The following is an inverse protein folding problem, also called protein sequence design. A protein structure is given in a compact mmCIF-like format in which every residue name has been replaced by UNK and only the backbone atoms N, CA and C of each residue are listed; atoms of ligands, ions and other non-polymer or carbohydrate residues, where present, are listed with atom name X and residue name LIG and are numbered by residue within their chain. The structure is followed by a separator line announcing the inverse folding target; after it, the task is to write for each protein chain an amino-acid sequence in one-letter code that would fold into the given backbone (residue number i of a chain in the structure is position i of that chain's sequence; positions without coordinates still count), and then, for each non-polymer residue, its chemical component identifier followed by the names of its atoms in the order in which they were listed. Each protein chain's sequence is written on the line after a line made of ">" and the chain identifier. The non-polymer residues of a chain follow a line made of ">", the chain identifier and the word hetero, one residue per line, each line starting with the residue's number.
data_IF_510924774469
#
_entry.id   IF_510924774469
#
_cell.length_a   1.000
_cell.length_b   1.000
_cell.length_c   1.000
_cell.angle_alpha   90.00
_cell.angle_beta   90.00
_cell.angle_gamma   90.00
#
_symmetry.space_group_name_H-M   'P 1'
#
loop_
_entity.id
_entity.type
_entity.pdbx_description
1 polymer ?
#
# COMPACT_ATOMS: atom_id res chain seq x y z
N UNK A 1 -3.28 -22.64 -16.75
CA UNK A 1 -2.89 -22.36 -15.49
C UNK A 1 -2.06 -21.60 -14.78
N UNK A 2 -0.63 -21.40 -15.39
CA UNK A 2 0.57 -21.04 -14.98
C UNK A 2 0.23 -19.45 -15.28
N UNK A 3 -0.50 -18.72 -16.21
CA UNK A 3 -0.75 -17.27 -15.76
C UNK A 3 -1.71 -17.29 -14.85
N UNK A 4 -3.07 -17.80 -14.38
CA UNK A 4 -3.70 -17.46 -13.43
C UNK A 4 -2.75 -16.96 -12.33
N UNK A 5 -1.83 -18.05 -11.74
CA UNK A 5 -0.90 -18.33 -10.80
C UNK A 5 -0.12 -16.88 -10.40
N UNK A 6 0.55 -16.75 -12.16
CA UNK A 6 0.95 -15.74 -12.18
C UNK A 6 0.69 -13.73 -11.82
N UNK A 7 -0.88 -13.84 -12.30
CA UNK A 7 -1.59 -12.65 -12.40
C UNK A 7 -1.69 -12.61 -10.42
N UNK A 8 -2.75 -13.79 -10.01
CA UNK A 8 -2.74 -13.64 -8.64
C UNK A 8 -2.01 -13.52 -7.69
N UNK A 9 -0.27 -14.51 -7.88
CA UNK A 9 0.85 -13.81 -7.17
C UNK A 9 1.09 -11.79 -6.86
N UNK A 10 0.93 -10.85 -8.65
CA UNK A 10 1.33 -9.58 -8.59
C UNK A 10 0.11 -9.07 -7.54
N UNK A 11 -1.30 -9.54 -7.87
CA UNK A 11 -2.45 -9.39 -6.98
C UNK A 11 -2.17 -9.05 -5.21
N UNK A 12 -1.80 -10.14 -5.18
CA UNK A 12 -1.51 -10.40 -3.37
C UNK A 12 -0.06 -9.37 -2.67
N UNK A 13 0.77 -9.78 -3.87
CA UNK A 13 2.01 -8.38 -3.51
C UNK A 13 1.57 -7.22 -3.63
N UNK A 14 0.93 -6.61 -4.29
CA UNK A 14 0.25 -5.47 -4.70
C UNK A 14 -0.80 -5.12 -3.46
N UNK A 15 -1.56 -5.89 -3.09
CA UNK A 15 -2.65 -5.98 -1.93
C UNK A 15 -1.87 -5.82 -0.57
N UNK A 16 -0.87 -6.32 -0.14
CA UNK A 16 0.64 -6.53 0.41
C UNK A 16 0.92 -5.28 0.76
N UNK A 17 1.18 -4.70 0.06
CA UNK A 17 2.27 -3.17 -0.61
C UNK A 17 1.33 -2.22 -0.33
N UNK A 18 -0.04 -2.16 -0.56
CA UNK A 18 -0.91 -1.16 -0.23
C UNK A 18 -1.71 -1.21 1.34
N UNK A 19 -1.67 -2.60 1.52
CA UNK A 19 -2.11 -2.49 3.18
C UNK A 19 -0.97 -2.04 4.34
N UNK A 20 0.29 -2.23 3.59
CA UNK A 20 1.39 -1.50 4.89
C UNK A 20 1.13 -0.36 5.53
N UNK A 21 0.68 0.38 4.72
CA UNK A 21 0.54 2.07 5.92
C UNK A 21 -0.40 2.11 6.62
N UNK A 22 -2.12 1.64 6.39
CA UNK A 22 -2.80 1.38 7.52
C UNK A 22 -2.41 0.47 8.45
N UNK A 23 -1.61 -0.62 8.07
CA UNK A 23 -1.56 -1.23 9.55
C UNK A 23 -0.02 -0.82 10.24
N UNK A 24 1.27 0.15 9.35
CA UNK A 24 1.89 0.79 10.12
C UNK A 24 1.36 2.12 11.17
N UNK A 25 0.24 2.44 10.63
CA UNK A 25 -0.93 3.92 11.27
C UNK A 25 -1.10 3.29 12.61
N UNK A 26 -1.93 2.20 12.41
CA UNK A 26 -2.46 1.78 13.45
C UNK A 26 -1.68 1.32 14.65
N UNK A 27 0.03 0.09 14.46
CA UNK A 27 0.75 0.00 15.33
C UNK A 27 1.33 1.28 15.97
N UNK A 28 1.90 2.17 14.99
CA UNK A 28 2.30 3.78 15.57
C UNK A 28 1.53 4.20 16.48
N UNK A 29 0.11 4.89 16.47
CA UNK A 29 -0.66 5.76 16.91
C UNK A 29 -1.16 5.06 18.12
N UNK A 30 -1.53 3.34 18.03
CA UNK A 30 -1.69 2.47 19.11
C UNK A 30 -0.24 2.85 20.34
N UNK A 31 1.41 2.71 19.40
CA UNK A 31 2.20 2.49 20.29
C UNK A 31 2.64 3.80 21.48
N UNK A 32 2.01 5.22 20.61
CA UNK A 32 2.38 6.28 21.08
C UNK A 32 1.14 7.13 21.73
N UNK A 33 -0.04 6.25 22.20
CA UNK A 33 -1.37 6.73 23.11
C UNK A 33 -1.83 7.73 21.83
N UNK A 34 -1.40 8.19 20.43
CA UNK A 34 -1.85 9.25 20.20
C UNK A 34 -3.19 8.65 19.17
N UNK A 35 -4.63 9.34 20.38
CA UNK A 35 -5.45 9.86 19.96
C UNK A 35 -6.51 10.51 19.25
N UNK A 36 -5.41 11.73 19.04
CA UNK A 36 -5.68 12.69 18.28
C UNK A 36 -6.28 13.23 17.17
N UNK A 37 -7.50 13.69 16.85
CA UNK A 37 -7.80 13.69 15.41
C UNK A 37 -7.06 14.16 14.19
N UNK A 38 -5.81 15.30 14.69
CA UNK A 38 -4.76 15.43 13.71
C UNK A 38 -4.20 14.59 13.62
N UNK A 39 -3.80 13.88 14.27
CA UNK A 39 -2.73 12.36 13.98
C UNK A 39 -3.21 11.63 13.55
N UNK A 40 -4.27 11.41 13.64
CA UNK A 40 -4.89 10.19 12.30
C UNK A 40 -4.99 11.00 11.15
N UNK A 41 -5.89 11.83 11.10
CA UNK A 41 -6.12 12.77 10.00
C UNK A 41 -4.70 12.50 9.02
N UNK A 42 -3.67 12.93 9.32
CA UNK A 42 -2.17 13.06 9.17
C UNK A 42 -1.94 11.95 8.52
N UNK A 43 -2.57 10.54 9.20
CA UNK A 43 -2.04 9.60 8.40
C UNK A 43 -2.58 8.74 7.79
N UNK A 44 -3.84 9.11 8.00
CA UNK A 44 -4.63 8.99 6.68
C UNK A 44 -4.34 9.60 5.65
N UNK A 45 -4.03 10.67 5.07
CA UNK A 45 -3.75 11.32 3.81
C UNK A 45 -1.77 10.90 3.62
N UNK A 46 -0.92 10.42 4.43
CA UNK A 46 0.08 9.96 3.98
C UNK A 46 -0.45 8.50 3.10
N UNK A 47 -0.87 7.50 3.97
CA UNK A 47 -1.47 6.50 3.69
C UNK A 47 -2.28 6.33 2.20
N UNK A 48 -3.39 7.33 2.25
CA UNK A 48 -3.51 7.68 0.75
C UNK A 48 -2.76 8.12 -0.37
N UNK A 49 -1.77 8.84 -0.07
CA UNK A 49 -0.96 9.35 -0.87
C UNK A 49 0.13 8.16 -1.13
N UNK A 50 1.02 7.69 0.07
CA UNK A 50 1.52 6.26 -0.55
C UNK A 50 0.75 5.26 -1.50
N UNK A 51 -0.85 4.84 -1.09
CA UNK A 51 -1.30 4.20 -2.15
C UNK A 51 -1.62 4.65 -3.18
N UNK A 52 -1.75 5.66 -4.02
CA UNK A 52 -1.44 6.86 -4.97
C UNK A 52 -0.24 6.51 -5.62
N UNK A 53 0.44 7.15 -5.26
CA UNK A 53 1.88 6.69 -5.15
C UNK A 53 2.07 5.52 -5.98
N UNK A 54 1.76 4.13 -4.94
CA UNK A 54 1.78 3.03 -5.54
C UNK A 54 1.45 2.36 -6.87
N UNK A 55 -0.18 3.04 -7.23
CA UNK A 55 -1.03 2.85 -7.99
C UNK A 55 -0.43 3.33 -9.13
N UNK A 56 -0.05 4.28 -8.90
CA UNK A 56 1.25 5.33 -10.21
C UNK A 56 2.33 4.82 -10.40
N UNK A 57 2.92 3.88 -10.33
CA UNK A 57 4.14 2.94 -10.31
C UNK A 57 3.72 1.65 -10.56
N UNK A 58 2.46 1.55 -10.68
CA UNK A 58 2.30 0.36 -11.11
C UNK A 58 1.37 0.42 -12.78
N UNK A 59 0.38 1.32 -12.52
CA UNK A 59 -0.06 1.92 -14.26
C UNK A 59 1.53 2.07 -15.01
N UNK A 60 2.24 2.83 -14.68
CA UNK A 60 3.01 2.95 -15.77
C UNK A 60 3.79 1.45 -15.84
N UNK A 61 3.82 0.79 -14.97
CA UNK A 61 4.65 -0.30 -15.47
C UNK A 61 6.40 -0.94 -15.06
N UNK A 62 6.51 0.33 -13.89
CA UNK A 62 7.63 0.26 -13.03
C UNK A 62 7.83 -0.40 -11.88
N UNK A 63 6.91 -1.04 -11.38
CA UNK A 63 6.70 -2.23 -10.63
C UNK A 63 6.51 -3.76 -11.20
N UNK A 64 6.08 -3.70 -12.21
CA UNK A 64 5.72 -5.21 -12.75
C UNK A 64 6.07 -5.35 -14.45
N UNK A 65 6.76 -3.98 -14.70
CA UNK A 65 7.85 -3.57 -16.08
C UNK A 65 7.77 -5.32 -16.51
N UNK A 66 7.03 -5.72 -17.70
CA UNK A 66 7.20 -6.92 -18.45
C UNK A 66 8.33 -6.86 -19.59
N UNK A 67 9.09 -6.66 -19.20
CA UNK A 67 10.61 -6.95 -19.85
C UNK A 67 10.24 -8.62 -20.19
N UNK A 68 9.04 -8.62 -21.22
CA UNK A 68 9.30 -9.95 -22.25
C UNK A 68 10.92 -9.95 -22.99
#
# INVERSE_FOLDING_TARGET
>A
MAQYARILGRATTLALILALPPILGLLYLRSMRMYGALEITLWIIFSLLWNTLVLVLVVRGKIFSNKG
#
